data_IF_135339577903
#
_entry.id   IF_135339577903
#
_cell.length_a   1.000
_cell.length_b   1.000
_cell.length_c   1.000
_cell.angle_alpha   90.00
_cell.angle_beta   90.00
_cell.angle_gamma   90.00
#
_symmetry.space_group_name_H-M   'P 1'
#
loop_
_entity.id
_entity.type
_entity.pdbx_description
1 polymer ?
#
# COMPACT_ATOMS: atom_id res chain seq x y z
N UNK A 1 6.53 -5.55 18.79
CA UNK A 1 5.91 -4.54 18.21
C UNK A 1 6.41 -3.71 17.54
N UNK A 2 7.97 -3.86 16.67
CA UNK A 2 7.95 -3.02 15.80
C UNK A 2 7.65 -2.93 13.99
N UNK A 3 7.13 -4.24 14.05
CA UNK A 3 7.05 -4.96 12.91
C UNK A 3 5.15 -4.09 12.22
N UNK A 4 4.41 -4.00 14.09
CA UNK A 4 2.99 -2.93 13.06
C UNK A 4 3.47 -1.40 12.51
N UNK A 5 4.03 -0.72 13.43
CA UNK A 5 5.08 0.37 13.21
C UNK A 5 5.55 0.43 11.66
N UNK A 6 5.81 -0.12 11.44
CA UNK A 6 6.83 -0.75 9.83
C UNK A 6 5.35 -1.05 8.83
N UNK A 7 3.97 -1.48 9.19
CA UNK A 7 3.37 -1.79 8.76
C UNK A 7 2.62 -0.12 8.06
N UNK A 8 2.30 0.46 9.25
CA UNK A 8 1.71 1.84 9.30
C UNK A 8 2.29 2.52 8.17
N UNK A 9 3.69 2.94 9.00
CA UNK A 9 4.65 3.27 7.99
C UNK A 9 4.50 3.19 6.03
N UNK A 10 4.39 2.06 5.98
CA UNK A 10 4.09 1.47 4.58
C UNK A 10 2.84 1.92 4.14
N UNK A 11 1.96 1.75 4.54
CA UNK A 11 0.82 2.41 4.03
C UNK A 11 0.44 4.09 4.00
N UNK A 12 1.92 4.56 4.48
CA UNK A 12 1.97 6.14 4.84
C UNK A 12 0.88 6.39 5.94
N UNK A 13 0.84 5.45 7.40
CA UNK A 13 0.14 6.06 8.26
C UNK A 13 0.55 5.88 9.17
N UNK A 14 0.11 6.82 10.31
CA UNK A 14 0.92 7.11 11.72
C UNK A 14 1.18 5.63 12.62
N UNK A 15 1.31 5.55 13.24
CA UNK A 15 1.30 4.22 14.40
C UNK A 15 -0.36 4.32 15.48
N UNK A 16 -0.90 3.41 15.73
CA UNK A 16 -2.06 3.56 15.77
C UNK A 16 -3.30 3.92 15.27
N UNK A 17 -3.18 4.37 13.83
CA UNK A 17 -4.34 4.70 13.10
C UNK A 17 -5.48 3.42 13.34
N UNK A 18 -6.19 3.80 12.98
CA UNK A 18 -7.71 3.35 13.20
C UNK A 18 -8.00 2.12 11.66
N UNK A 19 -8.84 1.19 11.97
CA UNK A 19 -8.86 0.45 10.87
C UNK A 19 -9.25 0.64 9.92
N UNK A 20 -10.08 2.01 9.83
CA UNK A 20 -10.46 2.79 8.78
C UNK A 20 -9.28 3.76 8.07
N UNK A 21 -8.72 4.07 8.84
CA UNK A 21 -7.83 5.13 8.31
C UNK A 21 -6.72 4.03 7.41
N UNK A 22 -6.48 2.75 8.02
CA UNK A 22 -5.81 1.63 7.39
C UNK A 22 -6.49 1.23 5.74
N UNK A 23 -8.03 1.39 6.25
CA UNK A 23 -8.60 0.79 4.74
C UNK A 23 -8.75 1.92 3.81
N UNK A 24 -8.91 2.95 4.20
CA UNK A 24 -8.90 4.08 3.51
C UNK A 24 -7.40 4.43 2.78
N UNK A 25 -6.54 4.63 3.42
CA UNK A 25 -5.18 4.31 2.56
C UNK A 25 -4.65 3.58 1.77
N UNK A 26 -5.39 2.05 2.27
CA UNK A 26 -5.33 0.93 1.36
C UNK A 26 -5.89 1.54 0.29
N UNK A 27 -7.24 1.99 -0.09
CA UNK A 27 -7.75 2.13 -1.36
C UNK A 27 -7.33 2.85 -2.10
N UNK A 28 -6.81 3.83 -1.73
CA UNK A 28 -5.97 5.53 -2.10
C UNK A 28 -4.59 4.63 -2.68
N UNK A 29 -3.68 4.64 -2.12
CA UNK A 29 -2.51 3.54 -2.66
C UNK A 29 -2.96 2.70 -3.86
N UNK A 30 -3.84 1.38 -3.66
CA UNK A 30 -4.03 0.77 -4.78
C UNK A 30 -4.57 1.51 -6.10
N UNK A 31 -5.64 2.74 -5.31
CA UNK A 31 -5.92 3.95 -7.04
C UNK A 31 -4.83 4.16 -7.14
N UNK A 32 -3.82 4.87 -6.97
CA UNK A 32 -2.48 5.37 -7.25
C UNK A 32 -1.25 4.28 -8.00
N UNK A 33 -1.56 3.31 -7.49
CA UNK A 33 -0.77 2.62 -7.91
C UNK A 33 -1.38 1.43 -9.24
N UNK A 34 -2.58 1.71 -9.61
CA UNK A 34 -3.11 0.57 -10.47
C UNK A 34 -2.77 0.57 -11.51
N UNK A 35 -2.53 -0.61 -12.52
CA UNK A 35 -1.50 -0.93 -13.21
C UNK A 35 -2.48 0.10 -14.78
N UNK A 36 -3.62 -0.03 -15.08
CA UNK A 36 -4.72 0.89 -15.41
C UNK A 36 -3.96 2.58 -15.79
N UNK A 37 -3.30 3.01 -14.45
CA UNK A 37 -2.62 3.73 -14.86
C UNK A 37 -1.47 4.61 -15.48
N UNK A 38 -0.86 3.07 -15.04
CA UNK A 38 0.66 3.09 -15.81
C UNK A 38 0.62 2.78 -17.22
N UNK A 39 0.87 3.82 -18.08
CA UNK A 39 1.35 3.45 -19.26
C UNK A 39 2.17 2.35 -19.59
N UNK A 40 1.74 1.77 -20.73
CA UNK A 40 1.82 0.63 -21.22
C UNK A 40 3.30 0.51 -21.25
N UNK A 41 4.05 1.18 -22.24
CA UNK A 41 5.13 1.41 -22.55
C UNK A 41 6.55 1.66 -20.98
N UNK A 42 5.82 1.59 -20.15
CA UNK A 42 6.59 1.19 -18.77
C UNK A 42 6.74 0.03 -17.97
N UNK A 43 7.40 -0.88 -18.30
CA UNK A 43 7.07 -1.92 -18.09
C UNK A 43 7.70 -1.85 -16.54
N UNK A 44 8.63 -1.01 -16.14
CA UNK A 44 9.75 -0.48 -14.78
C UNK A 44 8.77 -0.04 -14.06
N UNK A 45 7.62 0.69 -14.34
CA UNK A 45 6.59 1.43 -13.33
C UNK A 45 5.76 -0.08 -12.94
N UNK A 46 4.86 -0.65 -14.03
CA UNK A 46 4.47 -1.41 -13.47
C UNK A 46 4.41 -2.68 -13.00
N UNK A 47 5.73 -2.96 -13.11
CA UNK A 47 6.37 -4.29 -12.05
C UNK A 47 7.09 -3.35 -10.45
N UNK A 48 7.00 -2.35 -10.60
CA UNK A 48 7.08 -1.00 -9.02
C UNK A 48 5.87 -1.06 -8.69
N UNK A 49 4.83 -1.12 -9.35
CA UNK A 49 3.49 -0.94 -9.08
C UNK A 49 2.94 -2.25 -8.21
N UNK A 50 3.16 -3.14 -9.02
CA UNK A 50 2.81 -4.37 -8.56
C UNK A 50 3.65 -4.65 -7.32
N UNK A 51 4.83 -4.27 -6.84
CA UNK A 51 5.62 -4.81 -5.65
C UNK A 51 5.06 -3.61 -4.60
N UNK A 52 4.96 -2.05 -4.98
CA UNK A 52 3.71 -1.75 -4.25
C UNK A 52 2.50 -2.33 -3.55
N UNK A 53 1.88 -2.47 -4.34
CA UNK A 53 0.67 -3.29 -4.10
C UNK A 53 0.73 -4.49 -3.37
N UNK A 54 1.94 -5.28 -3.64
CA UNK A 54 2.06 -6.61 -2.74
C UNK A 54 2.36 -5.96 -1.74
N UNK A 55 3.55 -4.92 -1.21
CA UNK A 55 3.37 -4.71 0.06
C UNK A 55 2.75 -4.22 0.56
N UNK A 56 1.51 -3.21 0.34
CA UNK A 56 0.29 -2.64 0.79
C UNK A 56 -0.74 -3.80 1.10
N UNK A 57 -0.54 -4.87 0.38
CA UNK A 57 -1.77 -5.79 0.93
C UNK A 57 -1.13 -6.76 2.21
N UNK A 58 0.36 -6.68 2.04
CA UNK A 58 0.92 -7.46 3.29
C UNK A 58 0.53 -6.67 4.45
N UNK A 59 1.02 -5.10 4.43
CA UNK A 59 1.20 -4.59 5.51
C UNK A 59 -0.71 -4.52 6.46
N UNK A 60 -1.49 -4.11 5.04
CA UNK A 60 -2.89 -4.14 5.61
C UNK A 60 -3.48 -5.43 6.66
N UNK A 61 -2.94 -6.62 5.47
CA UNK A 61 -3.02 -7.82 6.26
C UNK A 61 -2.85 -8.19 7.71
N UNK A 62 -1.51 -7.39 8.32
CA UNK A 62 -0.89 -7.22 9.10
C UNK A 62 -1.86 -6.89 10.29
N UNK A 63 -2.35 -5.52 9.96
CA UNK A 63 -3.05 -4.73 10.18
C UNK A 63 -4.18 -4.59 10.84
N UNK A 64 -4.93 -5.97 10.21
CA UNK A 64 -6.15 -6.49 10.00
C UNK A 64 -6.42 -7.23 11.65
#
# INVERSE_FOLDING_TARGET
>A
MKDLEHCYRILDLEPGASLEEVNQAYKDMVFVWHPDRIPTDNERLHQKAQEKIKEINQARDRLR
#
